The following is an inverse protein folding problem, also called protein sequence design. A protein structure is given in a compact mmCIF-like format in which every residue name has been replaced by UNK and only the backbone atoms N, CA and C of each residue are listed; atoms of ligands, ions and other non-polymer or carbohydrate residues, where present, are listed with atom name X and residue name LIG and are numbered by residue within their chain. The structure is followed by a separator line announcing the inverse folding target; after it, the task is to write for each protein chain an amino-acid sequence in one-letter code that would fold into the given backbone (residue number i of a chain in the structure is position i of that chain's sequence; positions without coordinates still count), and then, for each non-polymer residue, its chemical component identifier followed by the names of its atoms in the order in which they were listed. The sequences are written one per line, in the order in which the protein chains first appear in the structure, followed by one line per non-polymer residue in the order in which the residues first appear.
data_IF_349461150501
#
_entry.id   IF_349461150501
#
_cell.length_a   1.000
_cell.length_b   1.000
_cell.length_c   1.000
_cell.angle_alpha   90.00
_cell.angle_beta   90.00
_cell.angle_gamma   90.00
#
_symmetry.space_group_name_H-M   'P 1'
#
loop_
_entity.id
_entity.type
_entity.pdbx_description
1 polymer ?
#
# COMPACT_ATOMS: atom_id res chain seq x y z
N UNK A 1 -7.87 -48.08 -0.19
CA UNK A 1 -7.89 -47.10 1.25
C UNK A 1 -8.80 -45.99 0.71
N UNK A 2 -9.83 -45.53 0.81
CA UNK A 2 -9.72 -44.27 0.51
C UNK A 2 -10.12 -43.20 1.67
N UNK A 3 -9.32 -42.34 0.97
CA UNK A 3 -9.24 -41.04 2.26
C UNK A 3 -10.65 -39.91 2.12
N UNK A 4 -11.68 -40.09 3.15
CA UNK A 4 -12.59 -39.31 3.06
C UNK A 4 -11.73 -37.63 3.10
N UNK A 5 -12.18 -36.62 2.09
CA UNK A 5 -12.14 -35.35 1.73
C UNK A 5 -13.24 -34.82 2.24
N UNK A 6 -13.26 -33.65 3.11
CA UNK A 6 -14.55 -32.49 2.77
C UNK A 6 -15.06 -32.18 4.66
N UNK A 7 -14.43 -31.42 5.01
CA UNK A 7 -15.20 -31.10 6.12
C UNK A 7 -15.85 -29.58 5.82
N UNK A 8 -15.76 -29.33 4.75
CA UNK A 8 -16.41 -27.67 3.99
C UNK A 8 -17.60 -27.97 2.92
N UNK A 9 -18.53 -27.54 3.20
CA UNK A 9 -19.71 -27.71 2.10
C UNK A 9 -19.07 -26.66 0.73
N UNK A 10 -19.23 -27.57 -0.46
CA UNK A 10 -18.76 -26.52 -1.27
C UNK A 10 -20.32 -26.15 -1.83
N UNK A 11 -21.09 -25.06 -1.70
CA UNK A 11 -21.98 -24.21 -2.28
C UNK A 11 -21.67 -22.57 -1.65
N UNK A 12 -21.12 -21.98 -2.42
CA UNK A 12 -20.55 -20.41 -2.95
C UNK A 12 -21.83 -20.01 -3.52
N UNK A 13 -23.21 -19.71 -3.49
CA UNK A 13 -24.31 -19.02 -3.50
C UNK A 13 -24.53 -17.51 -2.85
N UNK A 14 -23.56 -16.71 -3.32
CA UNK A 14 -24.25 -15.34 -3.49
C UNK A 14 -25.95 -15.28 -3.08
N UNK A 15 -26.06 -15.24 -1.49
CA UNK A 15 -27.14 -15.22 -0.82
C UNK A 15 -26.85 -13.26 -1.05
N UNK A 16 -27.89 -12.67 -1.60
CA UNK A 16 -28.17 -10.91 -1.10
C UNK A 16 -28.28 -10.77 0.18
N UNK A 17 -27.63 -10.13 0.78
CA UNK A 17 -27.89 -9.82 2.28
C UNK A 17 -29.20 -9.34 2.45
N UNK A 18 -30.12 -9.51 3.46
CA UNK A 18 -31.59 -8.79 3.52
C UNK A 18 -30.97 -7.89 4.26
N UNK A 19 -31.45 -6.71 4.14
CA UNK A 19 -31.60 -5.72 4.94
C UNK A 19 -31.78 -5.47 6.22
N UNK A 20 -30.74 -5.25 7.34
CA UNK A 20 -31.02 -5.29 8.17
C UNK A 20 -31.06 -4.04 8.75
N UNK A 21 -32.60 -3.73 9.17
CA UNK A 21 -32.98 -2.15 10.18
C UNK A 21 -31.90 -1.79 10.73
N UNK A 22 -31.69 -0.91 10.60
CA UNK A 22 -30.29 0.00 11.88
C UNK A 22 -31.34 0.10 12.95
N UNK A 23 -30.98 -0.88 13.82
CA UNK A 23 -30.59 -0.68 14.83
C UNK A 23 -29.55 0.10 15.63
N UNK A 24 -29.02 1.15 16.54
CA UNK A 24 -27.91 1.56 16.61
C UNK A 24 -26.97 0.60 17.08
N UNK A 25 -25.82 -0.05 15.84
CA UNK A 25 -24.72 -0.39 16.19
C UNK A 25 -23.61 0.83 16.20
N UNK A 26 -22.99 0.77 17.05
CA UNK A 26 -21.99 1.78 17.69
C UNK A 26 -21.09 1.13 16.29
N UNK A 27 -20.81 2.68 15.07
CA UNK A 27 -20.08 2.88 14.54
C UNK A 27 -18.59 2.64 14.24
N UNK A 28 -18.02 1.45 13.99
CA UNK A 28 -16.51 1.46 14.14
C UNK A 28 -16.11 2.28 13.15
N UNK A 29 -15.01 2.68 14.13
CA UNK A 29 -13.93 3.87 14.49
C UNK A 29 -13.07 3.69 12.96
N UNK A 30 -12.72 2.37 12.73
CA UNK A 30 -11.56 1.77 11.77
C UNK A 30 -11.65 0.48 11.74
N UNK A 31 -11.53 0.55 9.73
CA UNK A 31 -11.80 -0.88 9.75
C UNK A 31 -10.05 -1.06 9.31
N UNK A 32 -9.60 -2.27 10.00
CA UNK A 32 -8.03 -2.38 9.36
C UNK A 32 -8.38 -3.68 8.04
N UNK A 33 -7.83 -3.97 7.00
CA UNK A 33 -7.67 -4.65 5.63
C UNK A 33 -6.68 -5.47 5.84
N UNK A 34 -7.10 -6.51 6.04
CA UNK A 34 -5.88 -7.71 5.92
C UNK A 34 -5.95 -8.45 4.75
N UNK A 35 -5.15 -8.05 3.87
CA UNK A 35 -5.15 -9.09 2.19
C UNK A 35 -4.19 -10.66 2.95
N UNK A 36 -4.59 -11.65 2.85
CA UNK A 36 -4.52 -12.59 3.04
C UNK A 36 -3.55 -13.63 2.12
N UNK A 37 -2.90 -13.92 1.65
CA UNK A 37 -2.16 -15.14 0.66
C UNK A 37 -1.22 -15.99 0.93
N UNK A 38 -1.33 -17.19 1.21
CA UNK A 38 -0.11 -18.33 2.12
C UNK A 38 0.50 -17.68 2.74
N UNK A 39 -0.02 -16.91 3.97
CA UNK A 39 0.92 -16.55 5.10
C UNK A 39 0.76 -17.33 6.86
N UNK A 40 0.39 -18.65 6.72
CA UNK A 40 0.17 -19.25 7.50
C UNK A 40 1.32 -18.95 8.74
N UNK A 41 2.26 -19.02 8.18
CA UNK A 41 3.51 -18.63 9.03
C UNK A 41 3.63 -17.05 9.71
N UNK A 42 3.35 -15.74 9.61
CA UNK A 42 2.99 -14.85 9.95
C UNK A 42 1.78 -14.22 10.45
N UNK A 43 0.80 -14.78 10.03
CA UNK A 43 -0.90 -14.37 9.83
C UNK A 43 -1.12 -14.32 11.37
N UNK A 44 -1.02 -14.95 12.21
CA UNK A 44 -1.21 -15.10 13.69
C UNK A 44 -0.21 -14.29 14.48
N UNK A 45 0.49 -13.40 14.23
CA UNK A 45 1.31 -12.57 14.66
C UNK A 45 0.30 -10.62 13.79
N UNK A 46 0.41 -11.14 12.57
CA UNK A 46 -0.50 -9.75 12.42
C UNK A 46 -1.87 -9.47 13.21
N UNK A 47 -2.79 -11.09 13.28
CA UNK A 47 -4.20 -10.48 13.81
C UNK A 47 -4.19 -10.69 15.39
N UNK A 48 -2.23 -11.14 15.56
CA UNK A 48 -2.94 -11.22 17.52
C UNK A 48 -2.51 -9.41 17.96
N UNK A 49 -1.63 -8.65 17.14
CA UNK A 49 -1.23 -7.65 17.16
C UNK A 49 -2.54 -6.75 16.86
N UNK A 50 -3.51 -6.91 16.81
CA UNK A 50 -4.65 -6.45 16.65
C UNK A 50 -5.37 -6.63 17.97
N UNK A 51 -5.74 -7.48 18.52
CA UNK A 51 -6.48 -7.89 19.85
C UNK A 51 -5.61 -7.07 20.97
N UNK A 52 -6.60 -6.17 21.27
CA UNK A 52 -5.90 -4.89 21.87
C UNK A 52 -7.71 -4.80 22.67
N UNK A 53 -7.35 -4.55 23.71
CA UNK A 53 -8.80 -4.19 24.99
C UNK A 53 -8.85 -3.20 24.48
N UNK A 54 -8.62 -1.76 24.73
CA UNK A 54 -8.89 -0.93 24.49
C UNK A 54 -9.66 -0.34 23.60
N UNK A 55 -9.04 -1.66 22.13
CA UNK A 55 -10.04 -0.59 20.67
C UNK A 55 -10.52 -2.02 20.16
N UNK A 56 -10.64 -2.84 21.00
CA UNK A 56 -11.63 -4.18 20.03
C UNK A 56 -12.78 -4.07 19.75
N UNK A 57 -13.86 -2.95 20.38
CA UNK A 57 -14.64 -2.43 20.30
C UNK A 57 -15.09 -1.51 18.87
N UNK A 58 -13.99 -0.79 18.65
CA UNK A 58 -14.07 0.62 18.29
C UNK A 58 -13.56 0.31 16.33
N UNK A 59 -12.65 -1.36 16.26
CA UNK A 59 -12.43 -1.60 15.56
C UNK A 59 -12.94 -2.79 14.81
N UNK A 60 -13.07 -2.95 13.35
CA UNK A 60 -13.08 -3.68 12.71
C UNK A 60 -12.01 -4.18 11.95
N UNK A 61 -11.48 -5.85 11.97
CA UNK A 61 -10.91 -6.38 10.73
C UNK A 61 -11.14 -7.25 10.11
N UNK A 62 -10.76 -6.58 8.77
CA UNK A 62 -11.77 -7.28 7.42
C UNK A 62 -10.50 -8.33 6.85
N UNK A 63 -10.06 -9.78 7.71
CA UNK A 63 -9.25 -10.46 6.90
C UNK A 63 -9.61 -11.17 4.98
N UNK A 64 -9.22 -10.97 4.31
CA UNK A 64 -9.65 -11.37 2.99
C UNK A 64 -8.60 -12.22 2.79
N UNK A 65 -8.74 -13.18 2.64
CA UNK A 65 -8.35 -14.58 1.85
C UNK A 65 -8.13 -14.65 0.90
N UNK A 66 -7.64 -13.79 -0.12
CA UNK A 66 -7.08 -13.94 -1.49
C UNK A 66 -7.25 -15.60 -2.28
N UNK A 67 -7.63 -16.66 -2.22
CA UNK A 67 -7.56 -17.88 -2.51
C UNK A 67 -6.48 -18.53 -1.98
N UNK A 68 -6.07 -18.13 -0.37
CA UNK A 68 -5.30 -19.15 0.25
C UNK A 68 -5.17 -20.62 0.32
N UNK A 69 -4.09 -20.96 0.34
CA UNK A 69 -4.52 -23.25 -0.11
C UNK A 69 -3.11 -23.58 1.44
N UNK A 70 -3.12 -22.51 2.18
CA UNK A 70 -2.27 -22.73 3.28
C UNK A 70 -3.07 -23.01 4.79
N UNK A 71 -2.54 -22.98 5.84
CA UNK A 71 -3.08 -22.90 7.17
C UNK A 71 -3.66 -21.40 7.17
N UNK A 72 -3.56 -20.40 6.36
CA UNK A 72 -3.75 -19.13 6.95
C UNK A 72 -5.48 -18.98 7.40
N UNK A 73 -6.56 -19.60 6.73
CA UNK A 73 -7.87 -19.51 7.03
C UNK A 73 -8.33 -20.60 8.02
N UNK A 74 -7.46 -21.21 8.68
CA UNK A 74 -7.65 -21.87 10.00
C UNK A 74 -7.46 -21.04 11.10
N UNK A 75 -6.43 -20.73 10.84
CA UNK A 75 -5.45 -19.03 12.04
C UNK A 75 -6.33 -18.44 11.98
N UNK A 76 -6.93 -17.57 10.46
CA UNK A 76 -7.56 -16.62 10.60
C UNK A 76 -9.20 -16.43 11.46
N UNK A 77 -9.76 -18.38 11.52
CA UNK A 77 -10.73 -18.33 12.34
C UNK A 77 -11.19 -18.55 13.37
N UNK A 78 -9.72 -18.84 14.06
CA UNK A 78 -9.28 -19.18 15.81
C UNK A 78 -9.99 -17.72 16.24
N UNK A 79 -9.76 -16.36 15.16
CA UNK A 79 -9.67 -14.85 15.70
C UNK A 79 -10.92 -14.76 15.43
N UNK A 80 -12.28 -14.96 14.56
CA UNK A 80 -13.46 -14.85 14.37
C UNK A 80 -14.01 -15.58 15.53
N UNK A 81 -13.56 -16.75 15.68
CA UNK A 81 -14.30 -17.30 16.95
C UNK A 81 -14.31 -16.72 18.19
N UNK A 82 -12.94 -16.37 18.50
CA UNK A 82 -12.99 -16.19 19.72
C UNK A 82 -13.36 -14.09 20.11
N UNK A 83 -13.13 -13.49 19.27
CA UNK A 83 -13.49 -12.15 18.46
C UNK A 83 -14.45 -11.78 17.48
N UNK A 84 -16.06 -12.64 17.44
CA UNK A 84 -17.26 -12.40 16.42
C UNK A 84 -17.28 -10.91 15.76
N UNK A 85 -17.30 -9.39 16.51
CA UNK A 85 -17.93 -8.37 16.87
C UNK A 85 -16.56 -7.67 15.93
N UNK A 86 -15.21 -8.17 16.14
CA UNK A 86 -14.11 -7.47 15.50
C UNK A 86 -13.85 -7.75 14.18
N UNK A 87 -13.81 -9.00 13.94
CA UNK A 87 -13.07 -10.09 13.27
C UNK A 87 -13.68 -10.47 12.39
N UNK A 88 -13.90 -10.35 10.98
CA UNK A 88 -14.61 -11.47 10.00
C UNK A 88 -13.59 -11.61 8.98
N UNK A 89 -14.06 -12.30 8.26
CA UNK A 89 -13.35 -13.34 7.08
C UNK A 89 -14.24 -13.13 6.17
N UNK A 90 -13.38 -12.53 5.12
CA UNK A 90 -13.87 -12.57 3.77
C UNK A 90 -13.27 -13.60 2.66
N UNK A 91 -13.85 -14.88 1.96
CA UNK A 91 -13.31 -15.33 1.24
C UNK A 91 -13.58 -15.05 -0.15
N UNK A 92 -12.25 -14.66 -1.10
CA UNK A 92 -12.71 -14.80 -2.87
C UNK A 92 -11.70 -15.57 -3.38
N UNK A 93 -11.67 -15.86 -4.42
CA UNK A 93 -11.02 -16.18 -5.55
C UNK A 93 -9.75 -15.00 -5.75
N UNK A 94 -8.38 -15.94 -6.08
CA UNK A 94 -6.84 -15.45 -5.94
C UNK A 94 -7.21 -14.30 -7.22
N UNK A 95 -6.97 -12.52 -6.70
CA UNK A 95 -7.05 -11.70 -7.63
C UNK A 95 -5.93 -10.95 -7.34
N UNK A 96 -5.05 -11.27 -6.49
CA UNK A 96 -3.72 -10.54 -6.35
C UNK A 96 -4.10 -9.62 -4.88
N UNK A 97 -3.26 -8.48 -4.27
CA UNK A 97 -3.08 -7.95 -3.39
C UNK A 97 -4.58 -6.76 -3.56
N UNK A 98 -4.02 -6.33 -4.33
CA UNK A 98 -4.96 -5.13 -4.83
C UNK A 98 -6.84 -5.26 -5.35
N UNK A 99 -6.77 -6.92 -5.51
CA UNK A 99 -7.85 -7.27 -5.56
C UNK A 99 -8.78 -7.61 -4.38
N UNK A 100 -7.54 -7.82 -3.03
CA UNK A 100 -8.23 -8.18 -1.82
C UNK A 100 -8.14 -6.59 -1.20
N UNK A 101 -7.75 -5.84 -1.23
CA UNK A 101 -7.93 -4.25 -0.96
C UNK A 101 -9.20 -3.89 -1.39
N UNK A 102 -9.46 -3.80 -2.80
CA UNK A 102 -10.72 -3.48 -3.16
C UNK A 102 -12.08 -4.57 -2.95
N UNK A 103 -11.92 -5.45 -2.28
CA UNK A 103 -12.78 -6.34 -1.91
C UNK A 103 -12.99 -5.73 -0.11
N UNK A 104 -12.09 -5.41 0.45
CA UNK A 104 -11.84 -4.99 1.66
C UNK A 104 -12.42 -3.52 1.50
N UNK A 105 -12.41 -2.68 0.60
CA UNK A 105 -12.28 -1.24 0.58
C UNK A 105 -13.72 -1.27 0.32
N UNK A 106 -14.99 -2.19 -0.14
CA UNK A 106 -15.87 -2.48 -0.49
C UNK A 106 -17.25 -3.02 0.80
N UNK A 107 -16.27 -3.77 1.46
CA UNK A 107 -16.49 -4.44 2.55
C UNK A 107 -16.78 -3.79 4.00
N UNK A 108 -15.69 -2.42 4.09
CA UNK A 108 -15.16 -1.92 5.53
C UNK A 108 -16.45 -1.52 6.29
N UNK A 109 -16.56 -1.10 7.17
CA UNK A 109 -17.62 -0.21 8.01
C UNK A 109 -17.42 1.01 8.71
N UNK A 110 -16.41 1.10 9.16
CA UNK A 110 -15.44 1.84 9.83
C UNK A 110 -15.51 3.30 8.91
N UNK A 111 -15.22 4.35 9.81
CA UNK A 111 -15.45 5.33 9.37
C UNK A 111 -13.81 5.89 8.25
N UNK A 112 -12.81 5.22 8.81
CA UNK A 112 -11.64 5.66 8.36
C UNK A 112 -11.07 3.82 8.30
N UNK A 113 -10.07 3.98 7.01
CA UNK A 113 -9.45 2.32 6.54
C UNK A 113 -8.04 2.74 6.70
N UNK A 114 -7.30 1.71 7.18
CA UNK A 114 -5.81 1.01 7.28
C UNK A 114 -5.91 -0.19 6.25
N UNK A 115 -4.26 -0.05 5.79
CA UNK A 115 -4.27 -2.00 5.18
C UNK A 115 -3.43 -2.20 6.05
N UNK A 116 -3.20 -3.27 6.57
CA UNK A 116 -2.16 -4.44 7.35
C UNK A 116 -1.87 -5.44 6.61
N UNK A 117 -0.59 -5.45 5.71
CA UNK A 117 -0.10 -6.73 5.28
C UNK A 117 0.00 -7.70 6.39
N UNK A 118 -0.28 -8.80 6.25
CA UNK A 118 -0.64 -10.21 6.86
C UNK A 118 0.88 -10.76 7.34
N UNK A 119 2.07 -10.37 6.75
CA UNK A 119 2.85 -10.77 7.36
C UNK A 119 3.57 -9.53 8.10
N UNK A 120 2.85 -8.89 8.44
CA UNK A 120 3.41 -7.08 9.17
C UNK A 120 2.75 -7.31 10.47
N UNK A 121 2.96 -6.01 11.46
CA UNK A 121 2.43 -6.12 13.02
C UNK A 121 2.09 -5.08 13.16
N UNK A 122 1.38 -4.18 14.09
CA UNK A 122 1.13 -2.53 14.47
C UNK A 122 1.59 -3.33 15.93
N UNK A 123 2.54 -1.96 16.44
CA UNK A 123 2.88 -1.61 17.85
C UNK A 123 0.81 -1.20 18.63
N UNK A 124 1.08 -2.13 19.76
CA UNK A 124 -0.11 -1.60 20.34
C UNK A 124 -0.52 -0.21 21.03
N UNK A 125 0.65 0.50 21.65
CA UNK A 125 0.40 1.40 22.45
C UNK A 125 0.08 2.67 21.40
N UNK A 126 1.00 2.64 20.26
CA UNK A 126 1.04 3.24 19.33
C UNK A 126 -0.37 3.59 18.27
N UNK A 127 -0.88 2.02 18.50
CA UNK A 127 -1.94 1.58 17.69
C UNK A 127 -3.40 2.71 18.18
N UNK A 128 -3.24 2.16 19.58
CA UNK A 128 -4.23 3.00 20.28
C UNK A 128 -4.11 4.61 20.36
N UNK A 129 -3.31 4.92 20.20
CA UNK A 129 -3.10 6.21 20.20
C UNK A 129 -3.62 7.14 18.59
N UNK A 130 -3.69 5.66 17.71
CA UNK A 130 -4.17 6.33 16.33
C UNK A 130 -5.78 6.30 16.22
N UNK A 131 -6.41 5.11 16.98
CA UNK A 131 -7.69 4.97 17.18
C UNK A 131 -8.28 6.18 17.84
N UNK A 132 -7.50 6.56 18.63
CA UNK A 132 -8.17 7.66 19.81
C UNK A 132 -8.09 8.83 18.77
N UNK A 133 -6.99 9.30 18.08
CA UNK A 133 -6.89 10.41 16.99
C UNK A 133 -8.23 10.30 15.79
N UNK A 134 -8.59 8.94 15.71
CA UNK A 134 -9.48 9.12 14.45
C UNK A 134 -10.99 9.28 15.20
N UNK A 135 -11.02 9.00 16.33
CA UNK A 135 -12.61 9.10 16.76
C UNK A 135 -12.79 10.50 17.15
N UNK A 136 -11.76 11.72 16.62
CA UNK A 136 -11.54 12.94 16.62
C UNK A 136 -12.47 13.70 15.38
N UNK A 137 -12.45 12.76 14.34
CA UNK A 137 -13.28 12.83 13.12
C UNK A 137 -12.74 14.10 12.32
N UNK A 138 -11.37 14.55 13.12
CA UNK A 138 -11.15 15.84 12.58
C UNK A 138 -10.24 15.87 11.05
N UNK A 139 -9.89 14.97 10.85
CA UNK A 139 -9.01 14.93 9.57
C UNK A 139 -9.36 13.75 8.19
N UNK A 140 -9.43 13.80 7.19
CA UNK A 140 -8.87 13.13 5.87
C UNK A 140 -8.05 12.10 6.44
N UNK A 141 -7.12 12.56 5.62
CA UNK A 141 -6.17 11.35 6.55
C UNK A 141 -5.86 11.81 7.95
N UNK A 142 -5.18 10.21 8.73
CA UNK A 142 -4.29 10.57 10.15
C UNK A 142 -3.12 9.94 9.29
N UNK A 143 -1.78 10.47 9.20
CA UNK A 143 -0.72 10.01 8.84
C UNK A 143 0.35 9.51 10.10
N UNK A 144 0.55 8.31 9.94
CA UNK A 144 1.89 7.43 10.96
C UNK A 144 2.91 7.12 10.58
N UNK A 145 3.59 7.13 11.61
CA UNK A 145 5.21 6.58 10.86
C UNK A 145 5.53 4.88 11.17
N UNK A 146 6.42 4.58 10.33
CA UNK A 146 6.51 2.97 10.90
C UNK A 146 7.75 2.65 10.74
N UNK A 147 8.33 2.06 11.53
CA UNK A 147 9.54 0.63 11.40
C UNK A 147 9.18 -0.49 10.52
N UNK A 148 10.86 -0.31 9.78
CA UNK A 148 11.44 -1.37 9.58
C UNK A 148 11.82 -2.38 10.12
N UNK A 149 11.49 -3.34 10.44
CA UNK A 149 12.22 -4.60 11.16
C UNK A 149 12.73 -5.54 10.30
N UNK A 150 14.19 -5.98 11.09
CA UNK A 150 14.73 -6.69 10.32
C UNK A 150 14.29 -8.41 10.52
N UNK A 151 14.08 -9.42 10.02
CA UNK A 151 13.59 -10.98 10.64
C UNK A 151 14.90 -11.28 11.12
N UNK A 152 15.98 -11.70 10.86
CA UNK A 152 16.97 -12.16 11.61
C UNK A 152 16.78 -12.13 13.31
N UNK A 153 16.81 -10.87 13.60
CA UNK A 153 17.67 -10.54 14.63
C UNK A 153 16.37 -9.35 15.77
N UNK A 154 15.49 -8.97 14.57
CA UNK A 154 14.23 -8.22 15.72
C UNK A 154 14.86 -6.84 15.63
N UNK A 155 15.55 -6.61 15.71
CA UNK A 155 16.26 -5.29 15.49
C UNK A 155 15.26 -3.94 14.90
N UNK A 156 14.57 -3.09 15.19
CA UNK A 156 13.92 -2.37 14.41
C UNK A 156 14.91 -0.99 14.13
N UNK A 157 14.82 -0.70 12.73
CA UNK A 157 15.15 0.31 12.50
C UNK A 157 13.97 1.79 11.56
N UNK A 158 14.55 2.82 12.38
CA UNK A 158 13.30 3.84 11.64
C UNK A 158 13.82 4.05 10.33
N UNK A 159 12.81 3.87 9.57
CA UNK A 159 13.00 4.32 7.96
C UNK A 159 13.11 5.56 8.13
N UNK A 160 12.35 6.23 8.55
CA UNK A 160 12.76 7.97 8.54
C UNK A 160 13.18 8.41 9.89
N UNK A 161 14.20 9.26 9.71
CA UNK A 161 14.64 10.18 10.77
C UNK A 161 13.73 11.60 10.40
N UNK A 162 12.55 11.75 10.68
CA UNK A 162 11.91 12.72 10.82
C UNK A 162 11.24 13.08 9.81
N UNK A 163 10.42 12.89 8.79
CA UNK A 163 10.55 12.79 6.92
C UNK A 163 10.20 13.97 7.04
N UNK A 164 9.32 15.08 8.69
CA UNK A 164 8.66 16.28 8.16
C UNK A 164 9.13 17.29 9.33
N UNK A 165 10.28 17.90 8.72
CA UNK A 165 10.76 19.06 10.05
C UNK A 165 9.78 20.16 10.15
N UNK A 166 8.75 20.22 9.80
CA UNK A 166 8.54 21.34 9.32
C UNK A 166 6.94 21.49 9.63
N UNK A 167 6.49 20.12 10.44
CA UNK A 167 5.26 20.00 10.98
C UNK A 167 4.72 19.90 12.15
N UNK A 168 3.75 20.13 12.68
CA UNK A 168 3.44 19.99 14.37
C UNK A 168 2.99 18.77 14.59
N UNK A 169 3.15 17.95 15.07
CA UNK A 169 2.07 16.88 15.19
C UNK A 169 0.67 16.86 16.30
N UNK A 170 -0.04 16.32 16.10
CA UNK A 170 -1.59 16.46 16.03
C UNK A 170 -1.83 17.55 15.22
N UNK A 171 -1.53 18.32 14.97
CA UNK A 171 -2.16 19.41 14.39
C UNK A 171 -3.04 19.08 12.91
N UNK A 172 -3.83 19.93 12.42
CA UNK A 172 -4.63 19.49 11.21
C UNK A 172 -4.04 20.38 10.36
N UNK A 173 -3.53 20.66 9.36
CA UNK A 173 -2.77 21.33 8.15
C UNK A 173 -4.02 20.64 6.83
N UNK A 174 -4.49 22.02 6.07
CA UNK A 174 -4.74 21.35 5.02
C UNK A 174 -3.68 20.59 3.75
N UNK A 175 -4.23 19.95 3.30
CA UNK A 175 -3.36 19.29 2.21
C UNK A 175 -2.68 20.10 1.48
N UNK A 176 -3.38 21.06 0.69
CA UNK A 176 -2.24 21.91 -0.30
C UNK A 176 -1.12 22.61 0.23
N UNK A 177 -1.35 22.78 1.64
CA UNK A 177 -0.39 23.61 2.37
C UNK A 177 1.02 22.94 2.73
N UNK A 178 0.87 21.66 2.63
CA UNK A 178 1.59 20.78 2.86
C UNK A 178 1.97 19.44 2.07
N UNK A 179 1.57 19.71 0.84
CA UNK A 179 1.52 18.61 -0.54
C UNK A 179 3.03 18.59 -1.11
N UNK A 180 3.49 19.21 -1.17
CA UNK A 180 5.02 19.96 -1.78
C UNK A 180 5.90 19.00 -0.84
N UNK A 181 5.44 18.78 0.42
CA UNK A 181 6.55 18.21 1.64
C UNK A 181 6.37 17.15 2.13
N UNK A 182 5.42 16.54 1.37
CA UNK A 182 4.83 14.95 2.07
C UNK A 182 4.79 14.17 0.98
N UNK A 183 4.96 12.86 1.54
CA UNK A 183 5.17 11.84 0.79
C UNK A 183 4.05 10.48 1.77
N UNK A 184 3.36 10.15 1.70
CA UNK A 184 2.27 9.28 1.85
C UNK A 184 2.49 7.88 1.28
N UNK A 185 2.99 6.85 2.36
CA UNK A 185 3.12 5.17 1.93
C UNK A 185 1.73 4.74 2.59
N UNK A 186 1.03 3.65 1.54
CA UNK A 186 0.40 2.50 2.40
C UNK A 186 0.60 2.76 3.26
N UNK A 187 1.49 1.96 4.50
CA UNK A 187 1.91 1.60 5.95
C UNK A 187 2.02 3.07 6.42
N UNK A 188 2.15 4.08 6.28
CA UNK A 188 1.68 5.01 6.99
C UNK A 188 0.34 5.74 7.01
N UNK A 189 -0.61 5.44 5.72
CA UNK A 189 -1.55 5.90 5.58
C UNK A 189 -3.08 5.29 6.74
N UNK A 190 -3.82 6.21 7.27
CA UNK A 190 -4.96 6.12 7.68
C UNK A 190 -5.98 6.88 6.74
N UNK A 191 -6.80 6.72 6.07
CA UNK A 191 -7.38 7.44 5.75
C UNK A 191 -9.18 7.43 5.62
N UNK A 192 -10.30 8.13 5.61
CA UNK A 192 -11.55 8.22 5.18
C UNK A 192 -11.90 6.74 4.45
N UNK A 193 -13.00 6.22 4.60
CA UNK A 193 -13.45 4.97 4.24
C UNK A 193 -13.80 5.28 2.76
N UNK A 194 -15.09 6.32 2.84
CA UNK A 194 -15.66 7.72 1.77
C UNK A 194 -14.20 7.71 0.58
N UNK A 195 -13.81 8.44 1.30
CA UNK A 195 -12.66 8.82 0.40
C UNK A 195 -11.60 7.80 -0.24
N UNK A 196 -11.50 6.60 0.63
CA UNK A 196 -10.51 5.43 -0.55
C UNK A 196 -11.68 4.88 -1.65
N UNK A 197 -13.17 5.22 -1.02
CA UNK A 197 -14.03 4.21 -2.60
C UNK A 197 -14.54 5.20 -3.53
N UNK A 198 -14.58 6.32 -3.10
CA UNK A 198 -14.67 7.80 -4.16
C UNK A 198 -13.54 7.49 -4.92
N UNK A 199 -12.69 7.61 -4.91
CA UNK A 199 -11.47 7.87 -5.97
C UNK A 199 -11.73 6.95 -7.63
N UNK A 200 -12.80 6.54 -7.41
CA UNK A 200 -13.74 6.47 -8.89
C UNK A 200 -12.93 5.37 -9.70
N UNK A 201 -12.06 5.08 -9.11
CA UNK A 201 -10.84 3.97 -9.78
C UNK A 201 -10.57 2.80 -8.85
N UNK A 202 -10.57 1.51 -9.34
CA UNK A 202 -10.34 0.28 -8.29
C UNK A 202 -8.60 0.22 -8.86
N UNK A 203 -7.91 -0.25 -7.69
CA UNK A 203 -6.59 -0.39 -7.67
C UNK A 203 -6.63 -2.07 -8.95
N UNK A 204 -5.56 -1.74 -9.47
CA UNK A 204 -5.48 -3.24 -10.59
C UNK A 204 -5.15 -4.48 -9.60
N UNK A 205 -5.68 -5.24 -10.29
CA UNK A 205 -6.20 -6.50 -9.71
C UNK A 205 -4.91 -7.76 -10.94
N UNK A 206 -4.54 -8.83 -9.90
CA UNK A 206 -3.43 -9.62 -10.34
C UNK A 206 -2.09 -8.64 -10.66
N UNK A 207 -1.85 -7.55 -10.03
CA UNK A 207 -0.68 -6.85 -10.35
C UNK A 207 -0.41 -6.82 -8.91
N UNK A 208 1.21 -6.90 -9.14
CA UNK A 208 2.12 -6.48 -7.70
C UNK A 208 2.35 -4.74 -8.12
N UNK A 209 2.92 -4.28 -6.38
CA UNK A 209 3.42 -2.97 -6.49
C UNK A 209 2.12 -2.02 -6.44
N UNK A 210 1.09 -2.52 -6.30
CA UNK A 210 -0.51 -1.56 -6.62
C UNK A 210 -0.78 -0.71 -5.06
N UNK A 211 0.30 -0.61 -3.97
CA UNK A 211 0.39 -0.24 -2.76
C UNK A 211 0.38 1.02 -3.01
N UNK A 212 1.27 1.76 -4.42
CA UNK A 212 1.19 3.29 -4.46
C UNK A 212 -0.09 3.79 -5.20
N UNK A 213 -0.95 2.51 -5.83
CA UNK A 213 -2.51 2.83 -6.28
C UNK A 213 -3.43 3.48 -5.16
N UNK A 214 -3.43 2.50 -4.31
CA UNK A 214 -4.11 2.33 -2.81
C UNK A 214 -3.71 4.32 -2.35
N UNK A 215 -2.97 4.82 -2.24
CA UNK A 215 -2.19 6.20 -2.28
C UNK A 215 -3.12 7.26 -2.41
N UNK A 216 -2.44 7.22 -4.19
CA UNK A 216 -2.68 8.10 -5.10
C UNK A 216 -3.23 8.33 -5.68
N UNK A 217 -4.96 7.36 -6.33
CA UNK A 217 -6.26 7.19 -6.50
C UNK A 217 -7.17 8.44 -5.22
N UNK A 218 -6.94 7.85 -4.25
CA UNK A 218 -7.81 8.66 -3.50
C UNK A 218 -7.12 9.92 -2.48
N UNK A 219 -6.02 10.43 -2.80
CA UNK A 219 -5.63 11.89 -2.33
C UNK A 219 -6.20 12.94 -3.07
N UNK A 220 -6.87 12.99 -4.30
CA UNK A 220 -7.09 13.84 -4.90
C UNK A 220 -8.95 14.18 -4.50
N UNK A 221 -8.92 14.00 -3.63
CA UNK A 221 -10.16 14.21 -2.62
C UNK A 221 -9.82 14.83 -0.92
N UNK A 222 -8.68 14.35 -0.90
CA UNK A 222 -8.47 14.48 0.51
C UNK A 222 -7.83 16.28 0.33
N UNK A 223 -8.71 16.75 1.58
CA UNK A 223 -8.85 18.41 1.83
C UNK A 223 -7.80 18.34 3.32
N UNK A 224 -7.46 17.64 3.97
CA UNK A 224 -7.06 17.88 5.90
C UNK A 224 -5.94 16.11 5.38
N UNK A 225 -5.38 16.89 6.46
CA UNK A 225 -4.08 15.99 6.95
C UNK A 225 -3.65 16.35 8.59
N UNK A 226 -3.39 14.94 9.42
CA UNK A 226 -2.95 15.41 10.70
C UNK A 226 -1.96 14.10 10.76
N UNK A 227 -0.46 14.54 11.41
CA UNK A 227 1.03 13.99 11.20
C UNK A 227 0.57 13.33 12.86
N UNK A 228 0.39 12.21 13.32
CA UNK A 228 0.89 11.56 14.51
C UNK A 228 2.26 11.05 14.73
N UNK A 229 3.00 11.68 15.82
CA UNK A 229 4.28 11.20 15.87
C UNK A 229 4.60 9.78 16.69
N UNK A 230 3.78 9.03 16.14
CA UNK A 230 3.38 7.40 16.15
C UNK A 230 3.73 6.40 15.30
N UNK A 231 4.51 5.54 15.60
CA UNK A 231 5.20 4.38 14.76
C UNK A 231 4.39 2.86 14.94
N UNK A 232 3.38 3.18 14.11
CA UNK A 232 2.47 2.81 14.40
C UNK A 232 2.75 1.03 13.94
N UNK A 233 3.05 0.88 12.47
CA UNK A 233 3.14 -0.27 11.71
C UNK A 233 4.89 -0.39 11.65
N UNK A 234 4.70 -2.31 12.12
CA UNK A 234 5.85 -2.45 11.52
C UNK A 234 6.10 -3.48 10.18
N UNK A 235 6.76 -2.89 10.08
CA UNK A 235 7.46 -3.67 8.19
C UNK A 235 8.43 -4.44 8.73
N UNK A 236 8.06 -5.74 7.92
CA UNK A 236 8.84 -6.91 8.37
C UNK A 236 9.97 -7.33 6.97
N UNK A 237 10.96 -7.09 7.59
CA UNK A 237 12.30 -7.13 5.78
C UNK A 237 13.09 -8.31 6.50
N UNK A 238 13.46 -8.74 4.96
CA UNK A 238 14.52 -10.28 5.37
C UNK A 238 13.37 -11.57 4.85
N UNK A 239 12.09 -11.30 4.87
CA UNK A 239 11.84 -12.91 4.50
C UNK A 239 11.79 -13.49 2.79
N UNK A 240 12.17 -14.45 2.76
CA UNK A 240 12.11 -15.50 1.52
C UNK A 240 10.65 -14.95 0.54
N UNK A 241 10.79 -14.85 -0.27
CA UNK A 241 10.29 -14.50 -1.63
C UNK A 241 9.39 -12.81 -1.59
N UNK A 242 9.59 -11.85 -0.54
CA UNK A 242 9.36 -10.84 -0.35
C UNK A 242 9.22 -9.61 -1.54
N UNK A 243 8.25 -9.35 -2.42
CA UNK A 243 8.05 -8.36 -3.27
C UNK A 243 8.99 -7.37 -3.87
N UNK A 244 9.58 -6.71 -2.56
CA UNK A 244 10.91 -5.56 -2.76
C UNK A 244 12.02 -6.10 -3.27
N UNK A 245 12.18 -7.43 -3.18
CA UNK A 245 14.21 -7.92 -4.16
C UNK A 245 14.29 -7.14 -5.25
N UNK A 246 15.18 -7.06 -5.58
CA UNK A 246 15.54 -6.65 -6.85
C UNK A 246 15.12 -8.28 -7.75
N UNK A 247 15.19 -9.13 -7.11
CA UNK A 247 14.95 -10.55 -8.52
C UNK A 247 13.88 -10.39 -8.55
N UNK A 248 12.57 -10.20 -7.65
CA UNK A 248 11.52 -10.23 -8.26
C UNK A 248 10.77 -8.67 -8.77
N UNK A 249 11.76 -7.70 -8.34
CA UNK A 249 11.49 -6.52 -8.94
C UNK A 249 11.27 -6.55 -10.53
N UNK A 250 12.82 -7.51 -10.97
CA UNK A 250 12.78 -7.90 -12.51
C UNK A 250 11.50 -8.84 -12.83
N UNK A 251 11.55 -10.00 -12.43
CA UNK A 251 10.61 -10.92 -12.62
C UNK A 251 9.26 -10.21 -12.76
N UNK A 252 8.84 -9.07 -11.67
CA UNK A 252 7.33 -8.46 -11.99
C UNK A 252 7.41 -7.50 -12.59
N UNK A 253 8.43 -6.99 -13.41
CA UNK A 253 8.61 -5.71 -14.23
C UNK A 253 6.92 -4.92 -14.48
N UNK A 254 6.83 -5.90 -15.94
CA UNK A 254 5.77 -5.92 -16.17
C UNK A 254 3.97 -5.39 -15.25
N UNK A 255 4.40 -5.79 -13.83
CA UNK A 255 3.45 -4.96 -13.06
C UNK A 255 3.86 -3.84 -12.83
N UNK A 256 5.03 -3.53 -12.64
CA UNK A 256 5.40 -2.19 -12.44
C UNK A 256 5.05 -1.26 -13.45
N UNK A 257 5.09 -2.01 -14.85
CA UNK A 257 5.14 -1.04 -15.86
C UNK A 257 3.57 -0.93 -16.04
N UNK A 258 2.66 -2.12 -15.75
CA UNK A 258 1.32 -1.89 -15.61
C UNK A 258 0.40 -0.74 -14.23
N UNK A 259 1.34 -0.65 -13.20
CA UNK A 259 0.97 0.39 -12.29
C UNK A 259 1.07 2.02 -12.60
N UNK A 260 2.34 1.92 -13.81
CA UNK A 260 2.95 3.33 -14.24
C UNK A 260 1.56 3.83 -15.20
N UNK A 261 1.57 2.81 -15.78
CA UNK A 261 0.21 2.87 -17.14
C UNK A 261 -0.90 3.56 -16.58
N UNK A 262 -1.36 2.52 -15.46
CA UNK A 262 -2.40 2.97 -14.27
C UNK A 262 -2.38 4.46 -13.72
N UNK A 263 -1.18 4.73 -12.89
CA UNK A 263 -1.19 5.89 -12.78
C UNK A 263 -0.82 7.13 -13.63
N UNK A 264 -0.45 6.95 -15.05
CA UNK A 264 -0.85 7.80 -15.95
C UNK A 264 -1.90 8.47 -16.80
N UNK A 265 -2.84 7.28 -16.51
CA UNK A 265 -3.80 7.39 -17.47
C UNK A 265 -4.78 7.81 -15.94
N UNK A 266 -4.89 8.02 -14.74
CA UNK A 266 -5.55 8.43 -13.66
C UNK A 266 -5.14 9.94 -13.50
N UNK A 267 -3.51 10.57 -13.70
CA UNK A 267 -3.38 11.74 -13.68
C UNK A 267 -4.08 12.60 -14.77
N UNK A 268 -3.92 11.61 -16.24
CA UNK A 268 -4.23 12.29 -17.38
C UNK A 268 -6.00 12.61 -16.50
N UNK A 269 -6.88 11.93 -16.66
CA UNK A 269 -8.39 11.89 -16.21
C UNK A 269 -8.40 13.34 -15.12
N UNK A 270 -7.57 13.70 -13.61
CA UNK A 270 -7.48 14.14 -13.38
C UNK A 270 -6.76 15.54 -13.53
N UNK A 271 -6.40 16.07 -14.65
CA UNK A 271 -5.91 17.29 -15.48
C UNK A 271 -7.35 17.65 -16.20
N UNK A 272 -7.79 16.39 -16.88
CA UNK A 272 -9.22 17.05 -17.43
C UNK A 272 -10.36 17.35 -16.45
N UNK A 273 -10.25 17.04 -15.43
CA UNK A 273 -11.47 17.23 -14.33
C UNK A 273 -11.08 18.22 -13.44
N UNK A 274 -9.68 19.48 -13.98
CA UNK A 274 -9.32 20.55 -13.28
C UNK A 274 -8.72 20.13 -12.17
N UNK A 275 -8.39 19.50 -11.76
CA UNK A 275 -7.65 19.37 -10.22
C UNK A 275 -7.01 20.60 -9.49
N UNK A 276 -6.74 20.98 -8.63
CA UNK A 276 -5.72 22.07 -8.15
C UNK A 276 -4.33 21.71 -8.47
N UNK A 277 -3.51 22.75 -8.54
CA UNK A 277 -2.67 22.40 -8.16
C UNK A 277 -1.55 21.50 -7.29
N UNK A 278 -1.94 22.17 -6.20
CA UNK A 278 -1.19 21.09 -5.50
C UNK A 278 -0.95 19.43 -5.20
N UNK A 279 -2.54 19.24 -5.78
CA UNK A 279 -3.03 17.69 -5.70
C UNK A 279 -2.34 17.20 -7.14
N UNK A 280 -2.38 18.09 -8.10
CA UNK A 280 -1.24 18.01 -9.20
C UNK A 280 0.00 17.42 -8.63
N UNK A 281 0.74 18.57 -8.47
CA UNK A 281 1.71 18.29 -8.10
C UNK A 281 2.55 17.54 -7.27
N UNK A 282 1.30 16.81 -6.27
CA UNK A 282 1.57 15.61 -5.49
C UNK A 282 1.71 14.60 -6.10
N UNK A 283 0.48 14.23 -7.31
CA UNK A 283 0.44 13.31 -8.09
C UNK A 283 1.46 13.26 -8.83
N UNK A 284 1.98 14.10 -9.81
CA UNK A 284 3.16 14.54 -10.46
C UNK A 284 4.85 13.95 -9.74
N UNK A 285 4.86 14.25 -8.65
CA UNK A 285 6.05 14.27 -7.65
C UNK A 285 5.69 12.53 -7.48
N UNK A 286 4.09 11.82 -6.93
CA UNK A 286 4.48 10.02 -6.84
C UNK A 286 4.53 9.39 -8.17
N UNK A 287 3.72 9.77 -9.16
CA UNK A 287 4.38 9.40 -10.58
C UNK A 287 6.11 9.34 -10.91
N UNK A 288 6.59 10.73 -10.75
CA UNK A 288 7.79 10.32 -10.77
C UNK A 288 9.15 9.38 -9.97
N UNK A 289 8.53 9.07 -8.72
CA UNK A 289 9.26 8.16 -8.21
C UNK A 289 9.03 7.04 -8.40
N UNK A 290 7.95 6.42 -8.97
CA UNK A 290 7.23 4.93 -10.07
C UNK A 290 8.50 5.30 -11.36
N UNK A 291 8.47 6.35 -11.96
CA UNK A 291 9.51 6.29 -13.37
C UNK A 291 10.76 5.99 -12.95
N UNK A 292 11.24 6.72 -11.54
CA UNK A 292 12.72 6.96 -10.76
C UNK A 292 12.79 5.17 -10.44
N UNK A 293 11.88 4.40 -9.80
CA UNK A 293 11.79 2.82 -9.40
C UNK A 293 11.59 2.26 -10.56
N UNK A 294 11.11 2.20 -11.99
CA UNK A 294 11.56 1.46 -12.78
C UNK A 294 12.52 1.26 -13.56
N UNK A 295 13.26 2.99 -13.48
CA UNK A 295 14.30 2.85 -14.27
C UNK A 295 15.71 1.99 -13.26
N UNK A 296 15.43 2.07 -12.09
CA UNK A 296 16.36 1.12 -10.89
C UNK A 296 16.43 -0.72 -11.18
N UNK A 297 14.80 -0.44 -11.75
CA UNK A 297 14.48 -2.04 -12.41
C UNK A 297 14.99 -2.48 -13.88
N UNK A 298 15.03 -1.15 -14.82
CA UNK A 298 15.97 -1.37 -16.13
C UNK A 298 17.05 -1.43 -15.96
N UNK A 299 17.82 -1.23 -15.17
CA UNK A 299 19.35 -0.75 -14.55
C UNK A 299 19.64 -2.38 -13.96
N UNK A 300 18.84 -3.20 -13.28
CA UNK A 300 18.89 -4.25 -12.33
C UNK A 300 19.24 -5.56 -13.69
N UNK A 301 18.91 -5.21 -14.49
CA UNK A 301 18.36 -6.50 -15.68
C UNK A 301 19.94 -7.10 -16.60
N UNK A 302 19.91 -7.78 -16.75
CA UNK A 302 21.42 -8.36 -17.47
C UNK A 302 22.04 -7.45 -18.56
N UNK A 303 23.27 -6.41 -18.79
CA UNK A 303 23.17 -5.34 -19.94
C UNK A 303 22.67 -6.18 -21.11
N UNK A 304 21.96 -5.50 -21.96
CA UNK A 304 21.63 -5.58 -23.42
C UNK A 304 20.98 -4.55 -24.19
N UNK A 305 21.21 -4.21 -25.54
CA UNK A 305 20.30 -2.99 -26.23
C UNK A 305 19.02 -2.97 -26.11
N UNK A 306 18.35 -4.22 -25.90
CA UNK A 306 17.14 -4.44 -25.44
C UNK A 306 16.40 -3.62 -24.55
N UNK A 307 17.05 -4.03 -23.09
CA UNK A 307 16.99 -3.10 -22.09
C UNK A 307 16.67 -2.03 -22.37
N UNK A 308 18.27 -1.44 -23.04
CA UNK A 308 18.73 -0.24 -23.06
C UNK A 308 17.33 0.79 -24.06
N UNK A 309 16.99 0.40 -25.09
CA UNK A 309 15.98 0.71 -25.61
C UNK A 309 14.37 0.43 -25.33
N UNK A 310 14.11 -0.03 -24.33
CA UNK A 310 13.14 -0.18 -23.82
C UNK A 310 13.17 0.93 -22.39
N UNK A 311 14.46 1.39 -21.82
CA UNK A 311 14.55 2.78 -21.01
C UNK A 311 14.81 3.41 -21.87
N UNK A 312 15.21 3.83 -22.53
CA UNK A 312 15.36 4.90 -23.71
C UNK A 312 13.86 5.90 -24.04
N UNK A 313 12.84 4.73 -24.48
CA UNK A 313 11.78 5.07 -25.01
C UNK A 313 10.63 5.08 -23.97
N UNK A 314 10.56 4.38 -22.68
CA UNK A 314 10.31 4.99 -21.66
C UNK A 314 10.31 6.34 -21.50
N UNK A 315 11.41 6.89 -21.22
CA UNK A 315 12.11 8.01 -20.76
C UNK A 315 11.64 9.44 -21.99
N UNK A 316 11.85 8.73 -23.28
CA UNK A 316 11.50 9.54 -24.12
C UNK A 316 9.55 9.94 -24.50
N UNK A 317 9.14 8.77 -23.92
CA UNK A 317 7.35 9.02 -23.73
C UNK A 317 6.79 9.70 -22.50
N UNK A 318 7.63 9.46 -21.53
CA UNK A 318 7.27 10.72 -19.91
C UNK A 318 8.04 12.19 -20.61
N UNK A 319 8.73 12.41 -21.36
CA UNK A 319 9.26 13.28 -21.49
C UNK A 319 8.39 13.90 -22.73
N UNK A 320 7.59 13.44 -23.41
CA UNK A 320 7.06 14.28 -24.69
C UNK A 320 5.55 14.54 -24.01
N UNK A 321 4.78 13.37 -23.78
CA UNK A 321 3.54 13.12 -23.21
C UNK A 321 3.35 13.63 -21.71
N UNK A 322 4.44 13.18 -20.85
CA UNK A 322 4.12 13.89 -19.65
C UNK A 322 5.47 15.18 -18.73
N UNK A 323 5.56 16.32 -19.74
CA UNK A 323 6.41 17.06 -19.35
C UNK A 323 6.92 17.46 -17.71
N UNK A 324 5.41 17.71 -17.06
CA UNK A 324 5.48 17.73 -16.05
C UNK A 324 5.93 16.40 -15.12
N UNK A 325 5.29 15.70 -14.96
CA UNK A 325 5.94 14.53 -14.57
C UNK A 325 7.66 14.31 -14.88
N UNK A 326 7.77 14.58 -16.10
CA UNK A 326 9.41 14.21 -16.21
C UNK A 326 10.49 15.33 -15.91
N UNK A 327 9.96 16.43 -15.15
CA UNK A 327 10.58 17.57 -14.70
C UNK A 327 10.75 16.84 -13.32
N UNK A 328 10.06 16.24 -12.59
CA UNK A 328 10.12 16.12 -11.43
C UNK A 328 10.54 14.90 -10.97
N UNK A 329 11.38 14.21 -11.85
CA UNK A 329 12.21 13.01 -11.60
C UNK A 329 13.75 13.62 -11.32
N UNK A 330 13.55 13.63 -9.79
CA UNK A 330 14.37 14.06 -9.24
C UNK A 330 15.88 13.25 -8.75
N UNK A 331 15.94 11.83 -9.19
CA UNK A 331 16.60 10.52 -9.13
C UNK A 331 18.11 11.11 -9.73
N UNK A 332 18.92 11.00 -8.93
CA UNK A 332 20.61 11.63 -9.40
C UNK A 332 21.07 10.49 -10.54
N UNK A 333 20.80 9.17 -10.39
CA UNK A 333 21.09 8.30 -11.34
C UNK A 333 20.35 8.35 -12.53
N UNK A 334 19.35 8.97 -12.53
CA UNK A 334 18.19 9.20 -14.03
C UNK A 334 18.53 10.30 -14.83
N UNK A 335 18.70 11.10 -14.00
CA UNK A 335 19.37 12.87 -14.35
C UNK A 335 20.99 12.43 -14.74
N UNK A 336 21.74 11.79 -14.25
CA UNK A 336 22.75 11.35 -14.90
C UNK A 336 22.71 11.13 -16.29
N UNK A 337 22.08 9.82 -16.63
CA UNK A 337 21.79 9.19 -17.94
C UNK A 337 21.51 10.31 -18.60
N UNK A 338 20.34 10.53 -18.36
CA UNK A 338 19.49 11.81 -19.40
C UNK A 338 20.51 12.93 -19.70
N UNK A 339 21.30 13.44 -19.03
CA UNK A 339 22.66 14.83 -18.75
C UNK A 339 23.39 13.83 -20.24
N UNK A 340 23.98 12.72 -20.04
CA UNK A 340 24.82 12.31 -20.68
C UNK A 340 24.92 11.63 -22.14
N UNK A 341 23.87 12.14 -22.58
CA UNK A 341 22.28 11.25 -24.02
C UNK A 341 22.55 9.81 -23.63
N UNK A 342 21.86 9.08 -22.33
CA UNK A 342 22.38 7.84 -22.14
C UNK A 342 23.55 7.35 -22.28
N UNK A 343 24.60 7.54 -22.18
CA UNK A 343 26.20 6.99 -22.21
C UNK A 343 26.32 6.32 -21.06
N UNK A 344 25.72 7.12 -19.67
CA UNK A 344 26.04 6.34 -18.51
C UNK A 344 25.06 5.27 -18.15
N UNK A 345 24.60 5.19 -19.12
CA UNK A 345 23.33 3.79 -18.74
C UNK A 345 24.49 2.41 -18.35
N UNK A 346 25.25 2.51 -19.32
CA UNK A 346 26.47 1.17 -18.99
C UNK A 346 27.12 1.36 -17.63
N UNK A 347 27.62 2.31 -17.36
CA UNK A 347 28.29 2.48 -15.98
C UNK A 347 27.35 2.60 -14.82
N UNK A 348 26.19 2.61 -15.01
CA UNK A 348 25.22 2.74 -14.33
C UNK A 348 24.84 1.59 -13.87
N UNK A 349 24.60 0.63 -14.73
CA UNK A 349 24.37 -0.83 -15.37
C UNK A 349 25.54 -1.60 -13.50
N UNK A 350 26.48 -1.45 -14.48
CA UNK A 350 27.95 -2.02 -13.58
C UNK A 350 27.86 -1.54 -12.09
N UNK A 351 27.26 -0.32 -11.79
CA UNK A 351 27.64 -0.04 -10.26
C UNK A 351 25.77 -0.66 -9.67
N UNK A 352 25.01 -0.82 -10.14
CA UNK A 352 23.62 -1.61 -9.79
C UNK A 352 24.56 -3.19 -9.87
N UNK A 353 25.14 -4.00 -10.34
CA UNK A 353 25.54 -5.15 -10.26
C UNK A 353 26.38 -5.30 -9.17
N UNK A 354 27.47 -4.45 -8.89
CA UNK A 354 28.54 -4.19 -7.76
C UNK A 354 27.18 -4.03 -6.47
N UNK A 355 26.43 -3.31 -6.34
CA UNK A 355 25.48 -3.51 -5.03
C UNK A 355 24.45 -4.80 -5.02
N UNK A 356 24.43 -5.26 -5.87
CA UNK A 356 23.24 -6.69 -5.46
C UNK A 356 24.51 -7.65 -5.60
N UNK A 357 25.99 -7.67 -5.20
CA UNK A 357 26.52 -8.35 -4.94
C UNK A 357 26.98 -8.58 -3.66
N UNK A 358 27.03 -7.67 -2.93
CA UNK A 358 26.92 -6.78 -1.54
C UNK A 358 25.72 -6.67 -0.87
N UNK A 359 24.60 -7.04 -1.35
CA UNK A 359 23.56 -7.32 -0.08
C UNK A 359 23.28 -8.49 -0.11
#
# INVERSE_FOLDING_TARGET
MRIENSKYPHNWGLSPCKGREMDSEMDKVLTVIVPVYNMEKYIRQCLGSLVIGEVLERIEVLVVLDGSKDGSAGIAYEFVERYPDTFRIIYKANGGHGSAINTGLMMASGEYVKILDSDDWVDRDAFCRLVDCLETGEADVVWSNYYWVYEMNGEKAIQYRDPFTDVVYGKKYRFEDIADRTFIKMHSMTIRTELARQAGRKIDENCYYVDVEFVMYPITEVETIIFLDEFVYMYRLGRSGQSMSMEQMRRNHRNHEQVLKSLLAFYDEQKFRHLDQAHLDYLEKGIARVVSSHFKIYLSFPCSGKVFAMMKALDEKIREEYPDVYKKVENKVVWAIRRSGYLLYYPGHFCMSLKEKKA
#
